data_IF_461670551295
#
_entry.id   IF_461670551295
#
_cell.length_a   1.000
_cell.length_b   1.000
_cell.length_c   1.000
_cell.angle_alpha   90.00
_cell.angle_beta   90.00
_cell.angle_gamma   90.00
#
_symmetry.space_group_name_H-M   'P 1'
#
loop_
_entity.id
_entity.type
_entity.pdbx_description
1 polymer ?
#
# COMPACT_ATOMS: atom_id res chain seq x y z
N UNK A 1 4.67 5.37 -1.93
CA UNK A 1 3.91 4.84 -3.26
C UNK A 1 2.94 3.61 -2.70
N UNK A 2 1.66 3.74 -2.65
CA UNK A 2 1.00 2.81 -2.79
C UNK A 2 0.22 1.74 -3.70
N UNK A 3 0.74 0.51 -3.94
CA UNK A 3 0.14 -0.35 -4.72
C UNK A 3 -1.30 -1.45 -4.23
N UNK A 4 -2.38 -1.14 -4.67
CA UNK A 4 -3.25 -1.73 -4.07
C UNK A 4 -3.51 -3.58 -5.21
N UNK A 5 -3.40 -4.13 -4.87
CA UNK A 5 -3.94 -5.57 -6.23
C UNK A 5 -4.96 -6.02 -5.41
N UNK A 6 -6.33 -5.93 -6.22
CA UNK A 6 -7.47 -6.31 -5.98
C UNK A 6 -8.08 -6.43 -7.01
N UNK A 7 -9.57 -7.47 -6.64
CA UNK A 7 -10.51 -7.87 -7.99
C UNK A 7 -11.13 -6.84 -7.92
N UNK A 8 -11.55 -6.53 -7.05
CA UNK A 8 -12.75 -4.82 -7.29
C UNK A 8 -11.87 -4.03 -6.91
N UNK A 9 -11.83 -3.20 -7.64
CA UNK A 9 -11.29 -1.73 -7.68
C UNK A 9 -12.49 -0.71 -6.74
N UNK A 10 -14.24 -0.83 -6.74
CA UNK A 10 -14.71 0.06 -6.22
C UNK A 10 -14.53 0.27 -4.56
N UNK A 11 -14.83 2.07 -4.48
CA UNK A 11 -14.31 2.44 -3.58
C UNK A 11 -15.20 1.69 -2.01
N UNK A 12 -16.16 1.41 -2.41
CA UNK A 12 -16.60 0.39 -0.96
C UNK A 12 -15.96 -0.72 -0.45
N UNK A 13 -15.18 -1.54 -1.74
CA UNK A 13 -14.02 -2.67 -1.48
C UNK A 13 -12.83 -2.15 -0.66
N UNK A 14 -12.16 -1.15 -1.47
CA UNK A 14 -11.17 -0.86 -1.75
C UNK A 14 -10.77 0.19 -0.22
N UNK A 15 -11.74 1.09 0.11
CA UNK A 15 -11.82 2.20 0.82
C UNK A 15 -10.90 2.00 2.14
N UNK A 16 -11.68 0.55 2.39
CA UNK A 16 -11.14 0.33 4.24
C UNK A 16 -9.71 0.27 4.18
N UNK A 17 -8.86 -0.95 3.22
CA UNK A 17 -7.79 -1.61 3.33
C UNK A 17 -6.65 -0.69 3.02
N UNK A 18 -7.46 0.51 2.32
CA UNK A 18 -6.30 1.52 1.63
C UNK A 18 -6.14 2.26 2.90
N UNK A 19 -7.27 3.13 3.83
CA UNK A 19 -7.49 3.42 4.63
C UNK A 19 -6.68 2.82 5.99
N UNK A 20 -6.56 1.84 6.06
CA UNK A 20 -6.16 0.65 6.99
C UNK A 20 -4.56 1.12 6.65
N UNK A 21 -4.04 0.48 5.64
CA UNK A 21 -2.38 0.65 5.15
C UNK A 21 -2.25 2.38 5.48
N UNK A 22 -2.62 3.20 4.75
CA UNK A 22 -2.09 4.54 5.05
C UNK A 22 -2.09 5.31 6.48
N UNK A 23 -2.86 4.52 7.44
CA UNK A 23 -2.61 4.64 8.84
C UNK A 23 -1.91 3.91 9.79
N UNK A 24 -1.48 2.64 9.05
CA UNK A 24 -0.64 1.55 9.53
C UNK A 24 0.76 1.78 9.32
N UNK A 25 1.10 2.32 8.00
CA UNK A 25 2.66 2.43 7.72
C UNK A 25 2.74 3.58 6.81
N UNK A 26 2.01 5.02 7.44
CA UNK A 26 2.39 6.63 6.75
C UNK A 26 3.58 6.32 6.93
N UNK A 27 4.09 6.36 8.36
CA UNK A 27 5.99 6.68 8.13
C UNK A 27 6.76 6.11 7.20
N UNK A 28 6.61 4.88 7.01
CA UNK A 28 7.38 4.17 5.97
C UNK A 28 7.28 5.10 4.84
N UNK A 29 5.97 5.13 4.20
CA UNK A 29 5.31 5.82 3.18
C UNK A 29 6.14 7.18 2.87
N UNK A 30 5.83 8.26 4.17
CA UNK A 30 6.87 9.23 3.82
C UNK A 30 8.81 8.89 3.38
N UNK A 31 8.88 7.86 4.58
CA UNK A 31 10.61 7.20 3.75
C UNK A 31 10.47 7.10 2.23
N UNK A 32 9.39 7.37 1.45
CA UNK A 32 9.29 6.97 -0.16
C UNK A 32 9.84 5.49 -0.12
N UNK A 33 9.00 4.33 0.27
CA UNK A 33 8.74 3.33 0.06
C UNK A 33 7.62 2.82 -0.58
N UNK A 34 7.95 1.96 -1.52
CA UNK A 34 6.77 1.54 -2.47
C UNK A 34 6.33 -0.30 -1.59
N UNK A 35 5.08 0.39 -0.96
CA UNK A 35 3.92 -0.29 -0.46
C UNK A 35 3.07 -1.43 -1.19
N UNK A 36 3.20 -2.62 -1.65
CA UNK A 36 2.30 -3.49 -2.01
C UNK A 36 0.94 -4.12 -1.55
N UNK A 37 0.09 -3.74 -1.39
CA UNK A 37 -1.03 -4.60 -0.29
C UNK A 37 -1.53 -5.78 -1.45
N UNK A 38 -1.72 -6.87 -1.41
CA UNK A 38 -2.18 -8.22 -1.77
C UNK A 38 -3.19 -8.64 -1.18
N UNK A 39 -5.03 -8.18 -1.73
CA UNK A 39 -5.82 -8.90 -0.66
C UNK A 39 -5.97 -10.04 -0.62
N UNK A 40 -5.63 -10.80 -1.61
CA UNK A 40 -5.53 -12.35 -1.94
C UNK A 40 -4.88 -13.33 -0.89
N UNK A 41 -3.68 -12.10 -0.66
CA UNK A 41 -2.29 -12.80 -0.01
C UNK A 41 -2.01 -12.57 1.33
N UNK A 42 -2.94 -11.32 1.91
CA UNK A 42 -3.08 -10.63 3.17
C UNK A 42 -1.41 -10.49 3.72
N UNK A 43 -0.91 -9.89 2.38
CA UNK A 43 0.93 -9.56 2.70
C UNK A 43 1.08 -7.78 2.13
N UNK A 44 1.84 -7.17 3.27
CA UNK A 44 1.64 -5.91 2.53
C UNK A 44 3.84 -5.70 2.77
N UNK A 45 4.11 -5.77 1.08
CA UNK A 45 5.81 -5.72 1.01
C UNK A 45 6.00 -4.39 0.76
N UNK A 46 6.96 -3.79 1.52
CA UNK A 46 7.37 -2.58 1.72
C UNK A 46 9.19 -2.73 0.95
N UNK A 47 9.17 -2.06 -0.35
CA UNK A 47 10.40 -1.78 -0.95
C UNK A 47 11.47 -0.25 -0.86
N UNK A 48 12.15 -0.07 -0.26
CA UNK A 48 12.88 0.94 -0.37
C UNK A 48 12.92 1.74 -1.94
N UNK A 49 12.28 2.69 -2.24
CA UNK A 49 12.71 3.41 -3.56
C UNK A 49 13.94 4.24 -3.09
N UNK A 50 15.23 3.37 -3.69
CA UNK A 50 16.26 4.45 -3.72
C UNK A 50 16.09 5.75 -4.84
N UNK A 51 15.44 6.98 -3.86
CA UNK A 51 16.00 8.02 -5.35
C UNK A 51 16.95 7.98 -5.56
N UNK A 52 17.25 8.25 -7.28
CA UNK A 52 18.13 8.24 -8.01
C UNK A 52 18.45 9.77 -7.34
N UNK A 53 20.13 10.20 -7.57
CA UNK A 53 20.31 11.27 -6.88
C UNK A 53 20.29 12.47 -8.18
#
# INVERSE_FOLDING_TARGET
>A
MLQVRCLNVLPEAIGTLVLSLLKSYGAEIEQGVLMVADERRERVRILPLKRSP
#
